data_IF_968425466879
#
_entry.id   IF_968425466879
#
_cell.length_a   1.000
_cell.length_b   1.000
_cell.length_c   1.000
_cell.angle_alpha   90.00
_cell.angle_beta   90.00
_cell.angle_gamma   90.00
#
_symmetry.space_group_name_H-M   'P 1'
#
loop_
_entity.id
_entity.type
_entity.pdbx_description
1 polymer ?
#
# COMPACT_ATOMS: atom_id res chain seq x y z
N UNK A 1 20.19 -12.61 54.88
CA UNK A 1 18.92 -11.60 54.48
C UNK A 1 19.34 -10.57 53.47
N UNK A 2 20.85 -10.05 53.12
CA UNK A 2 21.45 -9.18 52.66
C UNK A 2 21.43 -9.54 51.37
N UNK A 3 22.36 -10.58 51.03
CA UNK A 3 22.47 -11.19 49.82
C UNK A 3 21.19 -12.10 49.09
N UNK A 4 20.19 -12.11 49.38
CA UNK A 4 18.75 -12.52 48.88
C UNK A 4 17.98 -11.86 48.50
N UNK A 5 18.24 -10.29 49.22
CA UNK A 5 18.01 -9.36 48.36
C UNK A 5 18.35 -8.74 47.11
N UNK A 6 19.75 -9.04 46.88
CA UNK A 6 20.44 -8.38 45.90
C UNK A 6 20.48 -9.29 44.71
N UNK A 7 20.36 -10.72 45.37
CA UNK A 7 20.20 -11.79 44.12
C UNK A 7 18.63 -11.35 43.14
N UNK A 8 17.25 -11.27 44.19
CA UNK A 8 16.27 -10.72 43.82
C UNK A 8 16.26 -9.38 42.92
N UNK A 9 17.27 -8.35 42.99
CA UNK A 9 17.15 -7.28 42.22
C UNK A 9 18.38 -7.59 40.99
N UNK A 10 19.22 -8.28 41.05
CA UNK A 10 19.88 -8.22 39.76
C UNK A 10 19.49 -9.57 38.72
N UNK A 11 18.27 -10.44 39.30
CA UNK A 11 17.24 -10.92 38.10
C UNK A 11 16.27 -9.94 37.51
N UNK A 12 15.75 -9.28 38.43
CA UNK A 12 15.27 -8.58 38.15
C UNK A 12 15.43 -7.67 36.79
N UNK A 13 16.78 -6.96 37.00
CA UNK A 13 17.71 -6.49 36.16
C UNK A 13 17.88 -7.41 34.69
N UNK A 14 18.46 -8.30 35.21
CA UNK A 14 18.77 -9.46 33.94
C UNK A 14 17.35 -9.88 32.66
N UNK A 15 16.05 -9.69 33.44
CA UNK A 15 15.24 -10.02 32.55
C UNK A 15 14.82 -8.86 31.97
N UNK A 16 14.90 -8.14 32.61
CA UNK A 16 14.51 -6.39 32.01
C UNK A 16 15.48 -6.18 30.54
N UNK A 17 16.71 -6.30 30.75
CA UNK A 17 17.69 -6.12 29.50
C UNK A 17 17.15 -7.42 28.89
N UNK A 18 16.91 -8.35 28.77
CA UNK A 18 16.50 -9.63 28.46
C UNK A 18 15.50 -9.05 27.32
N UNK A 19 14.69 -8.76 27.87
CA UNK A 19 12.93 -8.28 27.12
C UNK A 19 13.58 -7.35 26.36
N UNK A 20 14.50 -6.20 26.70
CA UNK A 20 14.76 -5.20 26.01
C UNK A 20 15.26 -5.56 24.42
N UNK A 21 16.16 -6.56 25.58
CA UNK A 21 17.55 -7.24 23.46
C UNK A 21 16.09 -7.59 22.54
N UNK A 22 14.92 -8.66 23.26
CA UNK A 22 13.69 -9.76 22.59
C UNK A 22 13.03 -8.45 21.77
N UNK A 23 12.40 -7.65 22.15
CA UNK A 23 11.37 -6.23 21.51
C UNK A 23 12.72 -5.69 20.45
N UNK A 24 13.55 -5.34 20.37
CA UNK A 24 15.04 -4.74 19.94
C UNK A 24 14.91 -5.46 18.59
N UNK A 25 15.12 -6.72 18.92
CA UNK A 25 15.29 -7.50 17.45
C UNK A 25 14.02 -8.22 16.82
N UNK A 26 12.86 -7.99 16.87
CA UNK A 26 11.65 -7.99 17.32
C UNK A 26 11.22 -7.06 15.43
N UNK A 27 11.48 -6.20 16.77
CA UNK A 27 10.92 -4.68 15.61
C UNK A 27 12.00 -4.67 14.22
N UNK A 28 13.21 -5.23 14.83
CA UNK A 28 14.07 -4.71 13.51
C UNK A 28 13.72 -6.20 12.29
N UNK A 29 13.47 -7.32 13.10
CA UNK A 29 12.46 -8.45 11.66
C UNK A 29 11.80 -8.09 11.00
N UNK A 30 10.52 -7.04 11.98
CA UNK A 30 9.63 -6.77 11.11
C UNK A 30 9.42 -5.33 10.22
N UNK A 31 10.35 -4.53 10.53
CA UNK A 31 10.93 -3.43 10.12
C UNK A 31 11.49 -3.87 8.22
N UNK A 32 12.43 -4.92 8.58
CA UNK A 32 13.00 -5.43 7.57
C UNK A 32 12.11 -5.89 6.48
N UNK A 33 11.25 -6.73 7.30
CA UNK A 33 10.00 -7.65 6.48
C UNK A 33 8.93 -6.46 5.43
N UNK A 34 8.46 -5.57 6.55
CA UNK A 34 7.81 -3.95 5.82
C UNK A 34 8.94 -3.35 4.78
N UNK A 35 9.85 -3.40 4.89
CA UNK A 35 10.77 -2.88 3.52
C UNK A 35 10.80 -3.73 2.82
N UNK A 36 10.41 -5.28 2.45
CA UNK A 36 10.65 -5.90 1.51
C UNK A 36 9.12 -5.61 0.59
N UNK A 37 8.20 -5.92 1.89
CA UNK A 37 6.94 -5.53 0.54
C UNK A 37 6.63 -3.68 -0.06
N UNK A 38 7.42 -2.84 0.57
CA UNK A 38 7.37 -1.66 0.20
C UNK A 38 8.15 -1.35 -1.45
N UNK A 39 9.83 -2.39 -1.34
CA UNK A 39 10.61 -3.05 -2.35
C UNK A 39 9.16 -3.47 -3.64
N UNK A 40 8.80 -4.65 -2.62
CA UNK A 40 7.47 -4.87 -4.07
C UNK A 40 6.36 -4.45 -4.18
N UNK A 41 6.11 -3.42 -4.09
CA UNK A 41 5.02 -3.06 -4.64
C UNK A 41 5.45 -1.89 -4.70
N UNK A 42 6.69 -1.41 -5.05
CA UNK A 42 7.27 -0.32 -6.18
C UNK A 42 8.06 -1.08 -6.94
N UNK A 43 8.64 -2.63 -7.12
CA UNK A 43 8.65 -2.64 -8.16
C UNK A 43 7.02 -3.15 -8.92
N UNK A 44 6.23 -3.80 -8.15
CA UNK A 44 4.94 -4.02 -9.23
C UNK A 44 4.30 -2.53 -9.89
N UNK A 45 4.54 -1.39 -9.57
CA UNK A 45 3.83 -0.25 -9.67
C UNK A 45 5.06 0.35 -10.95
N UNK A 46 6.28 0.31 -10.89
CA UNK A 46 7.42 0.64 -12.18
C UNK A 46 6.81 -0.78 -13.15
N UNK A 47 6.49 -1.98 -13.12
CA UNK A 47 6.29 -2.86 -13.88
C UNK A 47 4.88 -2.60 -14.53
N UNK A 48 4.12 -1.93 -13.96
CA UNK A 48 2.71 -1.52 -15.02
C UNK A 48 3.00 -0.37 -15.52
N UNK A 49 4.04 0.81 -15.34
CA UNK A 49 4.45 2.14 -15.40
C UNK A 49 4.87 1.91 -16.82
N UNK A 50 6.12 0.71 -16.92
CA UNK A 50 6.80 0.49 -17.86
C UNK A 50 5.99 -0.42 -18.91
N UNK A 51 5.03 -1.65 -18.94
CA UNK A 51 4.38 -2.62 -19.80
C UNK A 51 3.76 -1.61 -21.00
N UNK A 52 3.75 -1.14 -22.22
CA UNK A 52 3.31 -0.83 -22.74
C UNK A 52 1.81 -1.33 -23.53
N UNK A 53 1.73 -2.37 -23.28
CA UNK A 53 0.26 -2.31 -23.41
C UNK A 53 -0.96 -2.20 -22.38
N UNK A 54 -0.08 -1.52 -21.50
CA UNK A 54 -1.70 -1.45 -20.02
C UNK A 54 -1.62 0.44 -20.51
N UNK A 55 -0.37 0.69 -20.82
CA UNK A 55 -0.57 2.21 -21.45
C UNK A 55 -1.10 2.30 -22.39
N UNK A 56 -1.57 1.51 -23.50
CA UNK A 56 -2.29 1.63 -24.80
C UNK A 56 -3.85 1.27 -23.86
N UNK A 57 -3.74 0.41 -23.16
CA UNK A 57 -5.05 0.06 -23.27
C UNK A 57 -6.13 1.25 -22.06
N UNK A 58 -5.58 1.81 -21.27
CA UNK A 58 -5.37 3.24 -20.36
C UNK A 58 -5.57 4.33 -21.08
N UNK A 59 -4.61 4.25 -22.37
CA UNK A 59 -5.09 5.57 -23.04
C UNK A 59 -6.59 5.78 -24.24
N UNK A 60 -7.29 4.37 -24.30
CA UNK A 60 -8.57 4.30 -24.66
C UNK A 60 -8.91 4.32 -23.73
N UNK A 61 -9.38 4.14 -22.57
CA UNK A 61 -10.62 4.62 -21.87
C UNK A 61 -10.47 6.21 -21.58
N UNK A 62 -9.65 6.97 -22.26
CA UNK A 62 -9.36 8.47 -21.89
C UNK A 62 -9.03 8.42 -20.44
N UNK A 63 -8.29 7.96 -19.58
CA UNK A 63 -8.07 7.77 -17.88
C UNK A 63 -6.79 8.56 -17.76
N UNK A 64 -6.87 9.70 -18.58
CA UNK A 64 -6.10 10.56 -17.88
C UNK A 64 -5.52 11.05 -16.17
N UNK A 65 -6.81 10.62 -15.62
CA UNK A 65 -6.23 10.47 -14.04
C UNK A 65 -5.93 9.68 -13.20
N UNK A 66 -5.95 8.39 -14.35
CA UNK A 66 -5.16 6.85 -13.47
C UNK A 66 -3.67 7.41 -13.70
N UNK A 67 -3.29 7.81 -14.94
CA UNK A 67 -1.61 8.02 -14.74
C UNK A 67 -1.16 8.74 -13.56
N UNK A 68 -1.88 10.04 -13.37
CA UNK A 68 -1.52 10.39 -12.34
C UNK A 68 -1.49 9.93 -10.92
N UNK A 69 -2.81 8.90 -10.71
CA UNK A 69 -2.79 8.37 -9.17
C UNK A 69 -1.84 7.18 -9.39
N UNK A 70 -1.15 6.35 -10.26
CA UNK A 70 -0.08 5.10 -10.44
C UNK A 70 1.38 6.47 -10.14
N UNK A 71 1.21 7.43 -10.52
CA UNK A 71 2.92 8.50 -10.36
C UNK A 71 2.98 8.82 -8.81
N UNK A 72 1.59 8.97 -8.43
CA UNK A 72 1.68 9.60 -7.03
C UNK A 72 1.76 8.46 -5.90
N UNK A 73 1.23 7.27 -6.40
CA UNK A 73 1.39 5.53 -5.77
C UNK A 73 2.69 5.74 -5.79
N UNK A 74 3.53 5.63 -6.78
CA UNK A 74 4.72 5.68 -6.87
C UNK A 74 5.95 6.49 -6.47
N UNK A 75 5.62 7.72 -6.12
CA UNK A 75 6.55 8.58 -5.60
C UNK A 75 5.66 8.50 -3.75
N UNK A 76 4.52 8.25 -3.77
CA UNK A 76 4.70 7.87 -2.12
C UNK A 76 5.23 6.34 -1.86
N UNK A 77 5.24 5.36 -2.46
CA UNK A 77 6.13 3.91 -2.35
C UNK A 77 7.45 3.80 -2.32
N UNK A 78 8.21 5.24 -2.72
CA UNK A 78 9.57 5.34 -2.81
C UNK A 78 9.72 6.01 -1.34
N UNK A 79 8.87 6.75 -0.77
CA UNK A 79 9.13 7.41 0.09
C UNK A 79 8.83 6.63 1.37
N UNK A 80 7.86 6.08 1.74
CA UNK A 80 7.40 4.41 2.03
C UNK A 80 8.85 3.09 2.14
N UNK A 81 9.42 3.07 1.38
CA UNK A 81 10.81 2.61 1.14
C UNK A 81 11.76 2.88 2.04
N UNK A 82 12.10 4.65 1.48
CA UNK A 82 13.52 5.36 2.44
C UNK A 82 12.87 5.29 4.15
N UNK A 83 11.30 5.49 4.36
CA UNK A 83 10.98 5.61 6.19
C UNK A 83 11.46 4.26 6.68
N UNK A 84 11.10 3.10 5.94
CA UNK A 84 11.39 1.51 6.48
C UNK A 84 12.97 1.47 6.44
N UNK A 85 13.22 2.14 5.95
CA UNK A 85 15.15 2.21 5.61
C UNK A 85 15.77 2.66 7.02
N UNK A 86 14.97 4.20 7.16
CA UNK A 86 15.31 4.44 8.46
C UNK A 86 15.31 3.80 9.76
N UNK A 87 14.06 2.77 9.41
CA UNK A 87 13.40 2.12 10.90
C UNK A 87 14.53 1.54 11.13
N UNK A 88 14.77 0.41 10.32
CA UNK A 88 15.77 -0.40 10.01
C UNK A 88 17.00 0.25 10.90
N UNK A 89 17.22 1.28 10.39
CA UNK A 89 18.60 2.29 11.59
C UNK A 89 18.05 2.11 12.77
N UNK A 90 17.05 3.14 12.79
CA UNK A 90 16.49 2.82 14.44
C UNK A 90 16.22 2.18 15.25
N UNK A 91 15.70 0.78 14.74
CA UNK A 91 16.33 -0.08 15.46
C UNK A 91 17.62 -0.88 15.73
N UNK A 92 18.51 -0.57 15.05
CA UNK A 92 20.05 -0.72 15.57
C UNK A 92 20.83 0.05 16.11
N UNK A 93 20.30 1.65 15.79
CA UNK A 93 21.20 2.51 16.75
C UNK A 93 20.32 2.76 18.19
N UNK A 94 21.44 2.64 19.31
CA UNK A 94 21.01 3.57 20.47
C UNK A 94 20.81 4.73 20.66
N UNK A 95 20.34 5.31 19.42
CA UNK A 95 19.72 6.91 19.78
C UNK A 95 18.52 7.06 19.70
N UNK A 96 18.38 7.62 21.05
CA UNK A 96 17.08 8.11 21.29
C UNK A 96 16.23 9.00 20.23
N UNK A 97 17.14 10.06 19.49
CA UNK A 97 16.55 10.67 18.24
C UNK A 97 16.30 10.15 17.18
N UNK A 98 16.56 8.96 17.26
CA UNK A 98 16.14 8.06 15.70
C UNK A 98 14.87 7.01 16.14
N UNK A 99 14.61 6.83 17.26
CA UNK A 99 13.39 6.46 17.36
C UNK A 99 12.68 7.19 17.63
N UNK A 100 12.55 8.62 18.21
CA UNK A 100 11.47 9.32 18.32
C UNK A 100 10.78 9.99 16.46
N UNK A 101 12.20 9.93 15.44
CA UNK A 101 11.85 10.22 14.29
C UNK A 101 11.24 8.82 13.81
N UNK A 102 11.69 7.79 13.71
CA UNK A 102 10.75 6.35 13.86
C UNK A 102 9.01 6.26 13.90
N UNK A 103 8.97 6.79 15.37
CA UNK A 103 7.81 6.63 15.89
C UNK A 103 6.90 8.07 15.11
N UNK A 104 7.54 9.23 14.88
CA UNK A 104 6.97 10.16 14.15
C UNK A 104 6.42 10.06 12.52
N UNK A 105 7.29 9.57 12.14
CA UNK A 105 6.91 8.84 10.70
C UNK A 105 5.91 7.81 10.74
N UNK A 106 6.17 7.31 11.84
CA UNK A 106 4.81 6.09 12.11
C UNK A 106 3.33 6.56 12.43
N UNK A 107 3.25 7.60 13.17
CA UNK A 107 2.38 8.59 13.71
C UNK A 107 1.95 9.74 12.14
N UNK A 108 2.84 9.83 11.57
CA UNK A 108 2.48 10.88 10.42
C UNK A 108 1.67 9.69 9.14
N UNK A 109 2.34 8.72 9.01
CA UNK A 109 1.65 7.46 8.20
C UNK A 109 0.36 7.03 8.48
N UNK A 110 0.02 7.31 9.66
CA UNK A 110 -1.37 6.69 10.39
C UNK A 110 -2.42 7.87 9.83
N UNK A 111 -1.56 9.29 9.97
CA UNK A 111 -2.40 10.56 9.79
C UNK A 111 -2.68 10.57 8.62
N UNK A 112 -1.99 10.29 7.55
CA UNK A 112 -2.35 10.32 6.46
C UNK A 112 -2.84 9.03 5.67
N UNK A 113 -2.95 8.30 6.22
CA UNK A 113 -3.66 6.98 6.11
C UNK A 113 -5.29 7.17 6.44
N UNK A 114 -5.49 7.86 7.60
CA UNK A 114 -6.93 8.52 8.53
C UNK A 114 -7.73 9.34 7.44
N UNK A 115 -6.37 10.77 6.70
CA UNK A 115 -6.95 11.26 5.89
C UNK A 115 -7.12 10.93 4.30
N UNK A 116 -6.51 9.82 4.10
CA UNK A 116 -6.58 9.40 2.53
C UNK A 116 -8.08 8.59 2.90
N UNK A 117 -8.42 7.72 3.89
CA UNK A 117 -9.42 6.78 4.03
C UNK A 117 -10.47 7.69 4.28
N UNK A 118 -10.61 8.85 5.16
CA UNK A 118 -12.05 9.65 5.31
C UNK A 118 -12.22 10.46 3.76
N UNK A 119 -10.80 10.86 3.10
CA UNK A 119 -11.19 11.26 1.93
C UNK A 119 -11.81 10.45 1.06
N UNK A 120 -11.05 8.75 0.76
CA UNK A 120 -12.39 8.05 0.15
C UNK A 120 -13.66 7.73 0.08
N UNK A 121 -13.66 7.85 1.54
CA UNK A 121 -15.08 7.51 2.30
C UNK A 121 -16.27 8.57 1.82
N UNK A 122 -15.58 9.76 1.73
CA UNK A 122 -15.87 11.21 1.00
C UNK A 122 -16.68 10.99 -0.05
N UNK A 123 -15.70 10.59 -1.17
CA UNK A 123 -15.40 10.22 -2.58
C UNK A 123 -16.61 8.89 -2.54
N UNK A 124 -16.65 7.84 -1.63
CA UNK A 124 -17.28 6.27 -2.12
C UNK A 124 -18.77 7.08 -1.26
N UNK A 125 -18.95 8.03 -0.59
CA UNK A 125 -20.25 7.97 0.06
C UNK A 125 -20.96 9.21 -0.94
N UNK A 126 -20.47 10.14 -1.65
CA UNK A 126 -20.56 11.48 -2.42
C UNK A 126 -21.10 10.99 -4.02
N UNK A 127 -20.94 9.47 -3.89
CA UNK A 127 -20.87 8.54 -5.05
C UNK A 127 -22.25 8.07 -5.68
N UNK A 128 -22.90 8.56 -6.01
CA UNK A 128 -24.02 8.24 -6.78
C UNK A 128 -23.26 8.65 -8.13
N UNK A 129 -21.82 9.20 -8.37
CA UNK A 129 -21.47 9.05 -10.17
C UNK A 129 -20.46 8.35 -10.36
N UNK A 130 -20.26 7.24 -9.73
CA UNK A 130 -19.08 6.27 -10.31
C UNK A 130 -20.64 5.40 -11.10
N UNK A 131 -21.43 5.34 -10.77
CA UNK A 131 -22.57 4.44 -11.63
C UNK A 131 -23.01 4.86 -13.00
N UNK A 132 -22.94 6.72 -13.12
CA UNK A 132 -23.34 7.26 -14.17
C UNK A 132 -22.05 7.67 -15.30
N UNK A 133 -20.77 7.31 -14.46
CA UNK A 133 -19.25 7.43 -15.40
C UNK A 133 -19.14 6.14 -16.04
N UNK A 134 -19.36 5.14 -15.14
CA UNK A 134 -19.13 3.57 -15.70
C UNK A 134 -20.51 3.35 -16.80
N UNK A 135 -21.66 4.03 -16.58
CA UNK A 135 -22.36 4.00 -17.60
C UNK A 135 -22.31 4.81 -19.27
N UNK A 136 -21.65 5.95 -18.65
CA UNK A 136 -21.03 6.56 -19.88
C UNK A 136 -19.86 6.18 -20.79
N UNK A 137 -18.76 5.32 -19.96
CA UNK A 137 -17.79 4.94 -20.29
C UNK A 137 -18.63 3.82 -21.32
N UNK A 138 -19.34 2.79 -20.68
CA UNK A 138 -19.89 1.47 -21.40
C UNK A 138 -20.97 2.50 -23.10
N UNK A 139 -21.20 3.47 -22.61
CA UNK A 139 -22.38 3.73 -23.92
C UNK A 139 -21.55 4.24 -24.71
N UNK A 140 -20.13 4.99 -24.24
CA UNK A 140 -19.19 5.65 -25.75
C UNK A 140 -18.77 4.12 -26.14
N UNK A 141 -18.33 3.31 -25.58
CA UNK A 141 -17.43 2.11 -26.21
C UNK A 141 -18.81 1.41 -27.04
N UNK A 142 -19.46 1.35 -26.74
CA UNK A 142 -20.74 0.88 -27.37
C UNK A 142 -21.02 1.83 -28.55
N UNK A 143 -21.38 2.96 -28.53
CA UNK A 143 -21.80 3.48 -29.74
C UNK A 143 -20.74 4.07 -30.86
N UNK A 144 -19.04 3.58 -30.13
CA UNK A 144 -17.56 3.69 -31.18
C UNK A 144 -17.20 2.25 -31.39
N UNK A 145 -17.76 1.60 -31.71
CA UNK A 145 -17.05 0.24 -32.00
C UNK A 145 -15.97 0.15 -32.90
N UNK A 146 -15.58 0.77 -33.98
CA UNK A 146 -15.02 0.93 -34.87
C UNK A 146 -13.14 1.13 -34.44
N UNK A 147 -13.19 1.69 -33.34
CA UNK A 147 -11.72 1.49 -32.54
C UNK A 147 -11.20 0.06 -32.26
N UNK A 148 -10.08 -0.39 -32.38
CA UNK A 148 -9.67 -1.71 -32.18
C UNK A 148 -9.87 -1.89 -30.24
N UNK A 149 -9.06 -1.24 -29.35
CA UNK A 149 -9.63 -1.68 -28.04
C UNK A 149 -11.15 -1.19 -27.50
N UNK A 150 -11.63 -0.49 -28.08
CA UNK A 150 -13.11 -0.33 -27.82
C UNK A 150 -13.79 -2.10 -27.77
N UNK A 151 -13.84 -2.76 -28.96
CA UNK A 151 -13.94 -4.18 -29.00
C UNK A 151 -13.26 -4.68 -27.96
N UNK A 152 -11.84 -4.85 -27.86
CA UNK A 152 -11.39 -5.48 -26.59
C UNK A 152 -11.30 -5.40 -25.40
N UNK A 153 -12.03 -4.19 -24.90
CA UNK A 153 -12.51 -3.73 -23.77
C UNK A 153 -14.09 -4.41 -23.34
N UNK A 154 -14.35 -4.01 -23.91
CA UNK A 154 -16.10 -4.76 -24.56
C UNK A 154 -16.16 -6.02 -24.78
N UNK A 155 -14.77 -6.94 -25.15
CA UNK A 155 -14.92 -8.69 -25.27
C UNK A 155 -14.29 -8.77 -23.99
N UNK A 156 -13.45 -8.09 -23.21
CA UNK A 156 -12.78 -8.93 -21.64
C UNK A 156 -14.34 -8.45 -20.57
N UNK A 157 -15.18 -7.45 -20.30
CA UNK A 157 -16.38 -7.24 -20.03
C UNK A 157 -17.31 -8.37 -20.11
N UNK A 158 -17.36 -8.88 -21.52
CA UNK A 158 -18.58 -9.79 -21.39
C UNK A 158 -18.00 -11.41 -21.09
N UNK A 159 -16.68 -11.45 -21.46
CA UNK A 159 -16.22 -12.60 -20.82
C UNK A 159 -16.26 -12.72 -18.96
N UNK A 160 -15.93 -11.44 -18.59
CA UNK A 160 -15.69 -11.71 -16.76
C UNK A 160 -17.45 -11.71 -16.93
N UNK A 161 -18.22 -11.15 -16.88
CA UNK A 161 -19.56 -11.22 -17.14
C UNK A 161 -20.23 -12.74 -17.16
N UNK A 162 -20.29 -13.34 -18.48
CA UNK A 162 -20.65 -14.83 -18.54
C UNK A 162 -19.64 -15.73 -18.19
N UNK A 163 -18.20 -15.39 -17.33
CA UNK A 163 -17.73 -16.58 -16.32
C UNK A 163 -18.47 -16.32 -14.72
N UNK A 164 -18.60 -15.37 -14.59
CA UNK A 164 -19.54 -14.98 -13.49
C UNK A 164 -21.11 -15.90 -13.24
N UNK A 165 -21.46 -15.63 -14.64
CA UNK A 165 -22.91 -16.52 -14.93
C UNK A 165 -22.97 -17.91 -14.37
N UNK A 166 -21.80 -18.16 -15.44
CA UNK A 166 -21.92 -19.85 -15.57
C UNK A 166 -21.01 -20.32 -13.78
N UNK A 167 -20.36 -19.85 -13.39
CA UNK A 167 -19.73 -19.96 -11.76
C UNK A 167 -21.18 -20.04 -10.91
N UNK A 168 -22.31 -19.87 -10.99
CA UNK A 168 -23.38 -19.45 -9.98
C UNK A 168 -24.47 -20.85 -10.66
N UNK A 169 -24.46 -21.40 -11.78
CA UNK A 169 -25.16 -22.07 -12.15
C UNK A 169 -24.74 -24.04 -12.13
N UNK A 170 -23.33 -23.75 -11.31
CA UNK A 170 -23.04 -25.41 -10.84
C UNK A 170 -22.62 -25.15 -9.65
#
# INVERSE_FOLDING_TARGET
>A
MASFGVNESRIGASKLESQIYCIKYTLFCFNIVLWLFGVSIFALCLWICIEPGFNEWMKMLELQKFFIGIYIILIASLGIMVVAFLGCGAALMENVTLLYGYIGSQLAIFVFGLVGSCVLLDFSTYDSSIQPLIRDVLHRLINNPQHEGSREILRMVQEGVSFRFYSYRY
#
